data_IF_996524544990
#
_entry.id   IF_996524544990
#
_cell.length_a   1.000
_cell.length_b   1.000
_cell.length_c   1.000
_cell.angle_alpha   90.00
_cell.angle_beta   90.00
_cell.angle_gamma   90.00
#
_symmetry.space_group_name_H-M   'P 1'
#
loop_
_entity.id
_entity.type
_entity.pdbx_description
1 polymer ?
#
# COMPACT_ATOMS: atom_id res chain seq x y z
N UNK A 1 4.40 -11.12 -7.30
CA UNK A 1 5.35 -9.76 -7.92
C UNK A 1 6.90 -10.02 -8.06
N UNK A 2 6.84 -11.58 -8.73
CA UNK A 2 8.12 -12.31 -9.28
C UNK A 2 8.94 -11.78 -10.32
N UNK A 3 8.44 -10.10 -11.29
CA UNK A 3 8.80 -9.40 -12.29
C UNK A 3 9.53 -8.00 -11.68
N UNK A 4 9.06 -7.86 -10.17
CA UNK A 4 9.82 -6.77 -10.15
C UNK A 4 11.33 -6.98 -8.44
N UNK A 5 12.05 -7.94 -9.41
CA UNK A 5 13.02 -8.32 -9.08
C UNK A 5 14.55 -8.10 -9.47
N UNK A 6 14.06 -6.66 -10.30
CA UNK A 6 15.81 -6.47 -10.60
C UNK A 6 16.01 -4.80 -9.38
N UNK A 7 16.77 -4.82 -9.44
CA UNK A 7 17.81 -4.05 -7.41
C UNK A 7 17.61 -2.64 -8.47
N UNK A 8 17.52 -2.52 -10.06
CA UNK A 8 17.42 -1.17 -10.02
C UNK A 8 16.02 -0.42 -10.45
N UNK A 9 14.84 -1.52 -10.53
CA UNK A 9 13.65 -0.76 -10.46
C UNK A 9 12.98 -0.94 -9.28
N UNK A 10 13.44 -1.58 -8.24
CA UNK A 10 13.03 -2.04 -6.89
C UNK A 10 12.23 -0.70 -6.66
N UNK A 11 12.77 -0.13 -5.91
CA UNK A 11 13.08 1.20 -5.08
C UNK A 11 11.54 1.83 -5.71
N UNK A 12 11.68 2.08 -7.23
CA UNK A 12 11.10 3.16 -7.89
C UNK A 12 9.53 2.44 -7.66
N UNK A 13 9.71 0.96 -8.20
CA UNK A 13 8.17 -0.15 -7.99
C UNK A 13 7.75 -0.23 -6.64
N UNK A 14 8.43 0.08 -5.54
CA UNK A 14 7.53 0.36 -4.15
C UNK A 14 6.90 1.89 -4.11
N UNK A 15 7.93 2.90 -4.28
CA UNK A 15 7.32 3.82 -4.46
C UNK A 15 5.97 4.06 -5.38
N UNK A 16 5.99 3.40 -6.24
CA UNK A 16 4.38 3.10 -7.23
C UNK A 16 3.60 2.55 -6.86
N UNK A 17 4.29 1.21 -6.03
CA UNK A 17 2.91 0.63 -5.11
C UNK A 17 2.47 1.23 -3.91
N UNK A 18 3.13 2.01 -3.02
CA UNK A 18 2.69 2.86 -2.53
C UNK A 18 2.03 3.91 -2.71
N UNK A 19 2.27 4.64 -3.74
CA UNK A 19 1.20 5.82 -4.22
C UNK A 19 -0.47 4.96 -4.90
N UNK A 20 -0.45 4.04 -5.36
CA UNK A 20 -1.14 3.49 -5.75
C UNK A 20 -2.34 2.64 -4.73
N UNK A 21 -1.86 2.54 -3.34
CA UNK A 21 -2.43 2.69 -2.29
C UNK A 21 -3.70 3.57 -2.03
N UNK A 22 -3.40 4.91 -2.42
CA UNK A 22 -4.38 6.04 -2.47
C UNK A 22 -5.59 6.14 -2.95
N UNK A 23 -5.36 4.77 -4.38
CA UNK A 23 -6.18 4.71 -5.74
C UNK A 23 -7.11 3.55 -5.09
N UNK A 24 -7.13 2.97 -4.35
CA UNK A 24 -7.54 1.80 -3.59
C UNK A 24 -9.42 2.26 -2.92
N UNK A 25 -9.11 3.46 -2.92
CA UNK A 25 -10.41 4.18 -2.41
C UNK A 25 -11.31 4.55 -3.29
N UNK A 26 -10.88 4.78 -5.10
CA UNK A 26 -11.56 5.36 -5.84
C UNK A 26 -12.88 4.26 -6.12
N UNK A 27 -13.79 5.24 -6.60
CA UNK A 27 -15.31 4.23 -7.10
C UNK A 27 -15.13 3.48 -8.39
N UNK A 28 -13.89 4.20 -8.94
CA UNK A 28 -13.39 3.47 -10.71
C UNK A 28 -12.58 2.28 -10.10
N UNK A 29 -11.98 1.77 -9.07
CA UNK A 29 -11.28 0.50 -8.96
C UNK A 29 -12.33 0.07 -8.00
N UNK A 30 -12.32 -1.32 -9.18
CA UNK A 30 -13.21 -2.60 -8.44
C UNK A 30 -12.81 -3.08 -7.48
N UNK A 31 -12.54 -2.95 -6.40
CA UNK A 31 -12.05 -3.03 -5.13
C UNK A 31 -12.48 -4.53 -4.63
N UNK A 32 -12.04 -5.30 -4.51
CA UNK A 32 -12.46 -6.53 -3.86
C UNK A 32 -11.61 -6.57 -2.86
N UNK A 33 -12.27 -7.04 -1.22
CA UNK A 33 -11.62 -6.91 -0.21
C UNK A 33 -10.08 -7.43 0.08
N UNK A 34 -9.83 -7.72 -0.65
CA UNK A 34 -7.80 -8.46 -1.66
C UNK A 34 -6.94 -7.73 -1.60
N UNK A 35 -7.87 -6.20 -2.67
CA UNK A 35 -7.26 -5.55 -3.26
C UNK A 35 -5.87 -4.84 -2.37
N UNK A 36 -6.35 -4.49 -0.99
CA UNK A 36 -5.32 -3.54 -0.40
C UNK A 36 -4.27 -4.65 0.64
N UNK A 37 -4.72 -5.44 0.92
CA UNK A 37 -4.53 -6.55 1.19
C UNK A 37 -2.95 -7.12 0.46
N UNK A 38 -3.16 -7.13 -0.92
CA UNK A 38 -1.91 -7.73 -2.02
C UNK A 38 -1.25 -6.36 -1.81
N UNK A 39 -1.39 -5.42 -1.86
CA UNK A 39 -0.70 -4.56 -1.73
C UNK A 39 -0.03 -3.89 -0.70
N UNK A 40 -0.33 -4.22 0.63
CA UNK A 40 0.17 -4.31 1.96
C UNK A 40 1.24 -5.81 2.13
N UNK A 41 0.88 -6.94 1.36
CA UNK A 41 2.38 -7.82 1.25
C UNK A 41 3.15 -7.93 0.72
N UNK A 42 2.91 -6.40 -0.51
CA UNK A 42 3.88 -6.38 -1.57
C UNK A 42 5.04 -5.33 -0.81
N UNK A 43 4.69 -4.26 -0.14
CA UNK A 43 5.05 -3.48 0.99
C UNK A 43 6.20 -3.91 2.18
N UNK A 44 5.53 -4.84 2.28
CA UNK A 44 5.79 -5.46 3.88
C UNK A 44 7.10 -5.99 3.73
N UNK A 45 8.15 -6.50 2.71
CA UNK A 45 8.65 -7.00 2.71
C UNK A 45 9.92 -5.46 3.00
N UNK A 46 9.39 -4.94 1.76
CA UNK A 46 10.74 -3.87 1.49
C UNK A 46 10.49 -2.85 3.37
N UNK A 47 9.15 -2.56 3.50
CA UNK A 47 9.33 -2.11 4.89
C UNK A 47 9.82 -2.73 6.10
N UNK A 48 10.10 -3.66 5.85
CA UNK A 48 10.97 -4.89 7.14
C UNK A 48 12.48 -4.42 6.53
N UNK A 49 12.96 -4.33 5.56
CA UNK A 49 14.07 -4.32 5.31
C UNK A 49 14.91 -3.26 5.73
N UNK A 50 13.83 -1.98 5.07
CA UNK A 50 14.60 -0.45 5.50
C UNK A 50 14.15 -0.16 7.07
N UNK A 51 13.48 -1.23 7.96
CA UNK A 51 12.66 -0.65 9.22
C UNK A 51 13.66 -0.35 10.38
N UNK A 52 15.25 -0.08 10.30
CA UNK A 52 15.96 0.30 11.20
C UNK A 52 16.66 1.35 10.20
N UNK A 53 16.60 1.69 9.15
CA UNK A 53 16.87 2.84 8.53
C UNK A 53 16.04 3.77 7.43
N UNK A 54 14.87 4.79 8.86
CA UNK A 54 13.80 5.65 8.17
C UNK A 54 14.03 6.11 7.00
N UNK A 55 13.42 5.17 5.78
CA UNK A 55 13.44 5.38 5.05
C UNK A 55 11.71 6.05 4.65
N UNK A 56 11.76 7.24 3.79
CA UNK A 56 10.76 8.48 3.53
C UNK A 56 9.58 7.69 3.05
N UNK A 57 9.70 6.58 2.34
CA UNK A 57 8.85 5.81 1.08
C UNK A 57 7.70 4.78 2.21
N UNK A 58 8.78 4.20 3.75
CA UNK A 58 8.33 3.44 4.32
C UNK A 58 6.98 4.24 5.49
N UNK A 59 7.51 5.40 5.38
CA UNK A 59 6.42 6.61 6.95
C UNK A 59 5.70 6.41 5.95
N UNK A 60 5.54 7.02 4.60
CA UNK A 60 4.82 7.38 3.72
C UNK A 60 3.57 6.45 3.19
N UNK A 61 4.25 5.12 3.21
CA UNK A 61 3.42 3.95 2.99
C UNK A 61 2.38 2.97 4.01
N UNK A 62 3.24 3.51 5.33
CA UNK A 62 2.76 2.98 6.47
C UNK A 62 0.93 3.90 6.55
N UNK A 63 1.18 5.59 6.40
CA UNK A 63 0.44 6.60 6.36
C UNK A 63 -0.48 6.01 5.57
N UNK A 64 -0.62 5.87 4.16
CA UNK A 64 -1.18 5.79 3.26
C UNK A 64 -2.17 4.73 3.77
N UNK A 65 -1.50 3.47 4.25
CA UNK A 65 -2.36 2.28 4.32
C UNK A 65 -3.21 2.26 5.46
N UNK A 66 -2.79 2.96 6.44
CA UNK A 66 -3.73 3.55 7.93
C UNK A 66 -4.63 4.30 7.27
N UNK A 67 -4.64 5.43 5.98
CA UNK A 67 -5.49 6.04 6.19
C UNK A 67 -6.66 5.29 5.41
N UNK A 68 -6.31 4.33 4.40
CA UNK A 68 -7.28 3.33 3.73
C UNK A 68 -7.89 2.73 4.21
N UNK A 69 -7.66 1.84 5.92
CA UNK A 69 -8.29 1.55 6.74
C UNK A 69 -9.35 2.13 7.65
N UNK A 70 -8.76 3.33 7.65
CA UNK A 70 -9.84 4.01 8.29
C UNK A 70 -10.74 4.34 7.65
N UNK A 71 -10.92 4.79 6.28
CA UNK A 71 -11.77 4.99 5.17
C UNK A 71 -12.76 4.05 5.04
N UNK A 72 -12.20 2.51 5.02
CA UNK A 72 -12.77 1.63 4.78
C UNK A 72 -14.05 1.04 5.79
N UNK A 73 -13.51 1.53 7.32
CA UNK A 73 -14.69 1.56 8.10
C UNK A 73 -15.38 2.33 8.69
N UNK A 74 -15.07 3.68 8.41
CA UNK A 74 -16.15 4.85 8.44
C UNK A 74 -17.14 4.27 7.49
N UNK A 75 -16.62 3.74 6.06
CA UNK A 75 -17.76 3.69 4.98
C UNK A 75 -18.40 2.44 5.47
N UNK A 76 -18.15 1.43 6.46
CA UNK A 76 -18.41 0.33 6.32
C UNK A 76 -19.71 1.00 7.58
N UNK A 77 -19.30 1.70 8.61
CA UNK A 77 -20.27 2.03 9.86
C UNK A 77 -21.35 2.99 9.05
N UNK A 78 -21.10 3.72 8.08
CA UNK A 78 -21.85 4.43 7.49
C UNK A 78 -23.27 3.69 6.43
N UNK A 79 -23.14 1.92 6.50
CA UNK A 79 -23.76 1.35 5.71
C UNK A 79 -24.74 0.59 6.91
N UNK A 80 -24.91 0.79 8.04
CA UNK A 80 -25.87 0.21 8.84
C UNK A 80 -26.56 0.95 9.44
#
# INVERSE_FOLDING_TARGET
LKGCTSTVTYESTMILISCLTNMLTSPFVTMNNSSLAINVIALLPYMMYNYDNQHVVCIQAAERIARVCNEHDEKAKLAD
#
